data_IF_753686416458
#
_entry.id   IF_753686416458
#
_cell.length_a   1.000
_cell.length_b   1.000
_cell.length_c   1.000
_cell.angle_alpha   90.00
_cell.angle_beta   90.00
_cell.angle_gamma   90.00
#
_symmetry.space_group_name_H-M   'P 1'
#
loop_
_entity.id
_entity.type
_entity.pdbx_description
1 polymer ?
#
# COMPACT_ATOMS: atom_id res chain seq x y z
N UNK A 1 2.82 -31.38 -3.02
CA UNK A 1 3.54 -30.53 -1.77
C UNK A 1 4.92 -29.83 -1.99
N UNK A 2 4.57 -28.86 -2.92
CA UNK A 2 5.94 -27.52 -3.31
C UNK A 2 4.97 -26.41 -3.59
N UNK A 3 4.27 -25.71 -3.07
CA UNK A 3 3.69 -24.95 -3.64
C UNK A 3 3.62 -23.17 -2.72
N UNK A 4 4.59 -23.65 -1.60
CA UNK A 4 4.76 -22.12 -0.68
C UNK A 4 5.97 -21.47 -0.96
N UNK A 5 6.63 -21.60 -1.84
CA UNK A 5 8.37 -21.13 -1.88
C UNK A 5 8.62 -19.80 -2.26
N UNK A 6 7.91 -18.91 -3.06
CA UNK A 6 7.58 -17.61 -3.91
C UNK A 6 6.79 -16.61 -3.56
N UNK A 7 5.60 -16.53 -2.90
CA UNK A 7 4.50 -15.74 -2.89
C UNK A 7 4.39 -14.99 -1.96
N UNK A 8 5.46 -14.78 -1.07
CA UNK A 8 5.74 -13.80 0.13
C UNK A 8 6.84 -12.99 -0.20
N UNK A 9 7.30 -13.15 -1.64
CA UNK A 9 8.34 -12.01 -1.88
C UNK A 9 8.09 -10.49 -2.99
N UNK A 10 7.00 -10.46 -3.26
CA UNK A 10 6.30 -9.17 -4.17
C UNK A 10 6.65 -7.93 -3.13
N UNK A 11 7.01 -7.79 -1.90
CA UNK A 11 7.48 -6.56 -1.30
C UNK A 11 8.64 -6.34 -0.95
N UNK A 12 9.59 -7.20 -1.87
CA UNK A 12 10.73 -6.69 -2.02
C UNK A 12 12.10 -6.10 -3.06
N UNK A 13 11.09 -5.15 -4.07
CA UNK A 13 11.34 -4.09 -5.05
C UNK A 13 11.02 -2.98 -4.25
N UNK A 14 12.48 -2.48 -3.66
CA UNK A 14 12.98 -1.33 -3.01
C UNK A 14 14.01 -1.42 -3.18
N UNK A 15 14.36 -0.56 -4.53
CA UNK A 15 15.62 0.08 -4.38
C UNK A 15 17.23 -0.61 -4.24
N UNK A 16 17.53 -1.43 -5.89
CA UNK A 16 18.63 -1.43 -5.95
C UNK A 16 19.05 -0.67 -7.78
N UNK A 17 20.06 0.68 -7.86
CA UNK A 17 20.21 1.25 -8.99
C UNK A 17 22.07 1.97 -9.07
N UNK A 18 22.79 1.35 -10.00
CA UNK A 18 24.33 2.40 -10.44
C UNK A 18 23.53 3.26 -11.26
N UNK A 19 23.71 4.33 -11.35
CA UNK A 19 24.34 5.85 -12.10
C UNK A 19 24.41 5.96 -13.13
N UNK A 20 23.87 7.21 -14.00
CA UNK A 20 24.47 7.77 -15.23
C UNK A 20 23.70 9.00 -15.64
N UNK A 21 24.94 9.96 -15.53
CA UNK A 21 24.98 11.11 -16.54
C UNK A 21 23.99 11.92 -17.33
N UNK A 22 24.08 13.26 -17.50
CA UNK A 22 23.53 14.58 -18.07
C UNK A 22 23.29 14.52 -19.23
N UNK A 23 22.30 15.22 -19.53
CA UNK A 23 22.46 16.40 -20.09
C UNK A 23 21.35 17.56 -20.73
N UNK A 24 21.06 18.69 -21.21
CA UNK A 24 20.27 19.50 -20.84
C UNK A 24 18.97 19.60 -21.86
N UNK A 25 17.83 20.29 -21.99
CA UNK A 25 16.11 20.39 -22.30
C UNK A 25 16.32 21.52 -23.00
N UNK A 26 15.16 21.63 -23.97
CA UNK A 26 14.43 22.72 -24.58
C UNK A 26 13.02 22.92 -24.52
N UNK A 27 11.94 23.65 -24.60
CA UNK A 27 10.74 24.13 -23.67
C UNK A 27 9.64 23.21 -24.77
N UNK A 28 8.44 22.69 -24.44
CA UNK A 28 7.02 22.59 -25.28
C UNK A 28 6.47 23.45 -23.86
N UNK A 29 5.26 23.94 -24.76
CA UNK A 29 4.22 24.60 -24.26
C UNK A 29 2.96 23.61 -24.23
N UNK A 30 2.36 23.83 -22.34
CA UNK A 30 0.66 23.39 -22.94
C UNK A 30 0.19 24.09 -20.87
N UNK A 31 -1.31 24.40 -22.08
CA UNK A 31 -1.68 25.29 -20.80
C UNK A 31 -2.02 24.69 -19.50
N UNK A 32 -2.74 24.98 -18.69
CA UNK A 32 -3.14 24.61 -17.22
C UNK A 32 -4.67 24.46 -17.68
N UNK A 33 -5.81 23.91 -17.63
CA UNK A 33 -7.26 23.98 -17.57
C UNK A 33 -7.27 24.17 -16.11
N UNK A 34 -7.75 25.18 -15.38
CA UNK A 34 -8.34 25.90 -14.08
C UNK A 34 -9.35 24.25 -13.33
N UNK A 35 -9.22 24.57 -12.08
CA UNK A 35 -10.23 23.98 -11.16
C UNK A 35 -11.49 24.82 -10.98
N UNK A 36 -12.47 24.44 -11.28
CA UNK A 36 -13.94 25.37 -10.35
C UNK A 36 -15.14 24.11 -11.01
N UNK A 37 -15.55 23.39 -10.12
CA UNK A 37 -17.12 22.63 -10.19
C UNK A 37 -16.62 21.60 -9.06
N UNK A 38 -17.44 21.37 -8.36
CA UNK A 38 -17.59 20.49 -7.63
C UNK A 38 -18.19 19.15 -8.59
N UNK A 39 -17.68 18.00 -8.61
CA UNK A 39 -18.60 17.29 -9.85
C UNK A 39 -19.80 16.89 -9.74
N UNK A 40 -20.49 17.13 -10.83
CA UNK A 40 -21.71 16.14 -10.58
C UNK A 40 -21.06 14.67 -10.59
N UNK A 41 -21.91 13.39 -9.65
CA UNK A 41 -21.68 12.33 -9.68
C UNK A 41 -21.34 12.00 -11.73
N UNK A 42 -20.23 11.36 -11.83
CA UNK A 42 -20.20 11.23 -13.13
C UNK A 42 -20.96 9.95 -13.30
N UNK A 43 -21.69 9.18 -12.45
CA UNK A 43 -22.69 8.26 -13.14
C UNK A 43 -22.48 6.94 -12.89
N UNK A 44 -22.96 5.96 -13.38
CA UNK A 44 -22.24 4.57 -13.25
C UNK A 44 -20.90 4.09 -13.82
N UNK A 45 -20.32 2.93 -13.31
CA UNK A 45 -19.10 2.54 -14.28
C UNK A 45 -19.62 1.50 -15.30
N UNK A 46 -19.11 1.68 -16.60
CA UNK A 46 -19.29 0.98 -17.72
C UNK A 46 -18.32 -0.20 -17.34
N UNK A 47 -18.38 -1.37 -17.25
CA UNK A 47 -17.96 -2.92 -17.22
C UNK A 47 -17.97 -3.81 -18.57
N UNK A 48 -16.44 -3.52 -18.94
CA UNK A 48 -15.88 -4.18 -20.02
C UNK A 48 -15.67 -5.38 -19.45
N UNK A 49 -15.74 -7.12 -19.88
CA UNK A 49 -14.84 -7.96 -19.49
C UNK A 49 -13.94 -8.60 -20.50
N UNK A 50 -13.12 -8.27 -20.44
CA UNK A 50 -11.77 -8.49 -21.35
C UNK A 50 -11.18 -9.58 -21.09
N UNK A 51 -11.12 -10.57 -20.29
CA UNK A 51 -10.73 -11.73 -20.20
C UNK A 51 -11.51 -12.51 -18.66
N UNK A 52 -10.95 -13.60 -18.88
CA UNK A 52 -11.20 -14.32 -17.43
C UNK A 52 -10.36 -15.65 -17.27
N UNK A 53 -9.97 -16.31 -16.18
CA UNK A 53 -9.27 -17.54 -15.75
C UNK A 53 -9.36 -18.18 -14.11
N UNK A 54 -8.86 -18.84 -13.75
CA UNK A 54 -9.24 -19.32 -12.42
C UNK A 54 -7.61 -19.82 -11.52
N UNK A 55 -7.76 -19.11 -10.66
CA UNK A 55 -6.68 -19.81 -9.21
C UNK A 55 -7.22 -21.40 -8.89
N UNK A 56 -6.38 -22.00 -8.91
CA UNK A 56 -6.81 -23.47 -8.37
C UNK A 56 -5.70 -23.69 -7.33
N UNK A 57 -6.07 -23.77 -6.04
CA UNK A 57 -4.93 -23.57 -4.87
C UNK A 57 -5.97 -24.34 -3.85
N UNK A 58 -5.57 -25.38 -3.12
CA UNK A 58 -5.85 -25.88 -2.02
C UNK A 58 -7.43 -26.73 -1.96
N UNK A 59 -7.51 -27.38 -3.02
CA UNK A 59 -8.49 -28.54 -3.79
C UNK A 59 -9.38 -27.42 -4.08
N UNK A 60 -9.64 -26.12 -4.11
CA UNK A 60 -10.59 -25.06 -4.26
C UNK A 60 -10.14 -24.93 -5.77
N UNK A 61 -11.36 -23.68 -6.45
CA UNK A 61 -11.22 -23.58 -7.99
C UNK A 61 -11.64 -21.66 -6.86
N UNK A 62 -10.81 -20.36 -7.80
CA UNK A 62 -11.57 -19.27 -7.65
C UNK A 62 -11.54 -18.52 -9.02
N UNK A 63 -12.80 -18.33 -9.65
CA UNK A 63 -12.84 -17.89 -10.89
C UNK A 63 -12.21 -16.22 -10.88
N UNK A 64 -11.44 -15.57 -11.78
CA UNK A 64 -10.97 -13.96 -12.11
C UNK A 64 -11.69 -13.89 -13.40
N UNK A 65 -12.19 -12.25 -13.31
CA UNK A 65 -12.13 -11.79 -14.55
C UNK A 65 -11.49 -10.22 -14.79
N UNK A 66 -10.39 -10.00 -15.72
CA UNK A 66 -10.21 -9.37 -16.39
C UNK A 66 -11.24 -8.33 -16.71
N UNK A 67 -10.85 -6.45 -16.43
CA UNK A 67 -11.86 -5.63 -16.16
C UNK A 67 -11.94 -4.25 -16.45
N UNK A 68 -12.16 -3.81 -18.45
CA UNK A 68 -11.80 -2.50 -17.99
C UNK A 68 -13.52 -1.70 -17.90
N UNK A 69 -12.59 -0.87 -17.02
CA UNK A 69 -13.87 0.03 -16.07
C UNK A 69 -14.01 1.52 -16.92
N UNK A 70 -14.89 2.01 -17.36
CA UNK A 70 -15.16 3.05 -17.95
C UNK A 70 -16.05 4.08 -17.16
N UNK A 71 -15.92 5.40 -16.79
CA UNK A 71 -16.29 6.03 -15.87
C UNK A 71 -16.87 7.17 -16.91
N UNK A 72 -17.78 7.98 -17.18
CA UNK A 72 -17.96 8.87 -18.46
C UNK A 72 -16.84 10.63 -18.01
N UNK A 73 -16.30 10.61 -19.03
CA UNK A 73 -15.03 11.27 -18.40
C UNK A 73 -13.62 11.63 -18.07
N UNK A 74 -13.59 10.41 -18.12
CA UNK A 74 -12.17 9.92 -17.75
C UNK A 74 -11.39 9.00 -18.17
N UNK A 75 -10.17 8.61 -18.35
CA UNK A 75 -9.56 7.25 -18.73
C UNK A 75 -9.92 6.13 -18.18
N UNK A 76 -9.73 4.82 -19.14
CA UNK A 76 -10.35 4.04 -18.67
C UNK A 76 -9.02 3.05 -17.43
N UNK A 77 -10.12 2.71 -16.74
CA UNK A 77 -9.42 2.03 -15.35
C UNK A 77 -9.13 0.22 -15.96
N UNK A 78 -8.64 -0.50 -15.30
CA UNK A 78 -8.19 -1.67 -15.75
C UNK A 78 -7.92 -2.27 -13.96
N UNK A 79 -8.76 -3.49 -14.02
CA UNK A 79 -8.67 -4.44 -12.92
C UNK A 79 -8.67 -6.04 -12.73
N UNK A 80 -8.46 -6.53 -11.91
CA UNK A 80 -8.55 -8.12 -12.05
C UNK A 80 -9.91 -8.29 -10.91
N UNK A 81 -10.79 -8.74 -11.27
CA UNK A 81 -11.78 -9.19 -10.38
C UNK A 81 -12.14 -11.12 -9.81
N UNK A 82 -11.95 -10.99 -8.45
CA UNK A 82 -12.47 -12.34 -8.10
C UNK A 82 -13.59 -11.96 -6.97
N UNK A 83 -14.47 -12.62 -7.94
CA UNK A 83 -15.54 -12.34 -7.21
C UNK A 83 -15.91 -13.43 -6.17
N UNK A 84 -16.74 -13.14 -4.85
CA UNK A 84 -17.21 -13.36 -3.64
C UNK A 84 -17.01 -15.22 -3.87
N UNK A 85 -17.37 -16.34 -3.86
CA UNK A 85 -17.35 -17.56 -3.76
C UNK A 85 -18.45 -18.14 -2.71
N UNK A 86 -19.09 -17.68 -1.86
CA UNK A 86 -20.06 -18.30 -0.86
C UNK A 86 -21.54 -17.25 -1.79
N UNK A 87 -22.39 -18.31 -1.99
CA UNK A 87 -23.84 -17.56 -1.94
C UNK A 87 -24.23 -16.55 -0.97
N UNK A 88 -24.34 -15.29 -1.23
CA UNK A 88 -24.70 -14.04 -0.50
C UNK A 88 -23.83 -12.76 -0.91
N UNK A 89 -23.61 -11.56 0.38
CA UNK A 89 -22.93 -10.85 0.36
C UNK A 89 -21.87 -11.11 1.19
N UNK A 90 -20.32 -10.79 0.76
CA UNK A 90 -19.17 -10.82 0.88
C UNK A 90 -18.25 -9.70 1.41
N UNK A 91 -17.43 -10.01 2.09
CA UNK A 91 -16.52 -8.86 2.09
C UNK A 91 -15.32 -9.02 0.55
N UNK A 92 -15.07 -7.79 0.93
CA UNK A 92 -14.19 -7.61 -0.07
C UNK A 92 -13.30 -6.68 -0.02
N UNK A 93 -11.77 -7.17 -0.78
CA UNK A 93 -10.35 -6.84 -0.63
C UNK A 93 -9.92 -5.64 -1.53
N UNK A 94 -9.96 -4.13 -1.58
CA UNK A 94 -9.38 -3.95 -3.00
C UNK A 94 -8.29 -3.60 -2.35
N UNK A 95 -6.97 -4.04 -3.91
CA UNK A 95 -5.39 -3.73 -3.64
C UNK A 95 -5.27 -3.07 -4.76
N UNK A 96 -4.27 -1.76 -4.54
CA UNK A 96 -3.41 -0.84 -5.16
C UNK A 96 -2.56 -1.37 -5.83
N UNK A 97 -2.39 -1.25 -7.14
CA UNK A 97 -1.22 -1.87 -7.86
C UNK A 97 -0.86 -0.62 -8.82
N UNK A 98 -0.06 0.45 -8.40
CA UNK A 98 0.44 1.04 -9.29
C UNK A 98 1.37 0.95 -10.33
N UNK A 99 2.14 -0.26 -9.85
CA UNK A 99 3.74 -0.26 -10.29
C UNK A 99 3.41 -1.33 -11.04
N UNK A 100 2.53 -2.73 -10.96
CA UNK A 100 2.33 -3.87 -11.69
C UNK A 100 2.08 -3.32 -13.39
N UNK A 101 2.81 -4.23 -14.11
CA UNK A 101 3.17 -4.04 -15.74
C UNK A 101 2.38 -5.14 -15.79
N UNK A 102 0.81 -4.65 -16.64
CA UNK A 102 -0.22 -5.37 -17.14
C UNK A 102 0.34 -5.33 -18.92
N UNK A 103 -0.39 -6.74 -19.58
CA UNK A 103 -0.23 -6.82 -20.59
C UNK A 103 -1.84 -7.35 -21.58
N UNK A 104 -2.54 -7.21 -20.86
CA UNK A 104 -3.97 -8.21 -21.33
C UNK A 104 -4.79 -7.09 -21.68
N UNK A 105 -4.72 -5.63 -21.23
CA UNK A 105 -5.20 -4.71 -21.64
C UNK A 105 -5.79 -4.09 -23.29
N UNK A 106 -5.22 -4.95 -23.82
CA UNK A 106 -4.62 -4.88 -26.01
C UNK A 106 -4.37 -3.45 -25.76
N UNK A 107 -4.05 -2.57 -25.07
CA UNK A 107 -3.24 -1.07 -25.27
C UNK A 107 -1.85 -1.06 -25.79
N UNK A 108 -1.57 -0.14 -26.79
CA UNK A 108 -0.64 0.09 -27.20
C UNK A 108 0.89 0.15 -26.02
N UNK A 109 0.81 0.87 -25.55
CA UNK A 109 1.20 1.02 -24.05
C UNK A 109 1.40 0.20 -23.15
N UNK A 110 0.49 -0.91 -23.07
CA UNK A 110 1.15 -2.18 -22.33
C UNK A 110 2.02 -2.99 -23.13
N UNK A 111 1.34 -3.36 -24.25
CA UNK A 111 1.91 -3.90 -25.22
C UNK A 111 3.70 -3.18 -25.33
N UNK A 112 3.95 -1.93 -25.13
CA UNK A 112 5.73 -1.11 -25.61
C UNK A 112 6.19 -1.76 -23.97
N UNK A 113 5.67 -1.57 -23.23
CA UNK A 113 6.28 -1.71 -21.78
C UNK A 113 6.17 -3.14 -21.38
N UNK A 114 5.44 -4.00 -21.99
CA UNK A 114 5.56 -5.43 -21.62
C UNK A 114 7.01 -6.14 -22.55
N UNK A 115 7.21 -5.67 -24.05
CA UNK A 115 8.06 -6.33 -24.52
C UNK A 115 9.48 -5.59 -24.14
N UNK A 116 9.39 -5.00 -23.53
CA UNK A 116 10.64 -4.42 -22.42
C UNK A 116 11.68 -5.44 -21.17
N UNK A 117 10.11 -6.55 -20.69
CA UNK A 117 10.30 -7.50 -19.43
C UNK A 117 11.04 -6.43 -18.38
N UNK A 118 11.51 -7.61 -17.12
CA UNK A 118 11.27 -6.47 -16.26
C UNK A 118 12.40 -5.80 -15.54
N UNK A 119 12.26 -4.67 -15.29
CA UNK A 119 14.15 -4.44 -15.02
C UNK A 119 13.95 -2.54 -15.06
N UNK A 120 14.79 -1.44 -14.84
CA UNK A 120 14.68 -0.25 -14.80
C UNK A 120 14.82 0.20 -16.72
N UNK A 121 13.63 1.12 -16.88
CA UNK A 121 13.70 1.43 -18.34
C UNK A 121 13.68 3.00 -18.39
N UNK A 122 14.07 3.79 -19.16
CA UNK A 122 14.13 4.94 -19.62
C UNK A 122 12.21 5.09 -19.12
N UNK A 123 11.65 5.85 -18.51
CA UNK A 123 10.55 6.21 -18.44
C UNK A 123 10.06 7.23 -20.15
N UNK A 124 9.45 6.96 -20.59
CA UNK A 124 9.18 7.37 -22.43
C UNK A 124 7.54 7.40 -22.34
N UNK A 125 7.10 7.16 -21.27
CA UNK A 125 5.47 7.48 -20.95
C UNK A 125 5.07 8.98 -20.67
N UNK A 126 4.32 9.30 -21.45
CA UNK A 126 3.58 10.57 -20.01
C UNK A 126 3.71 10.70 -18.93
N UNK A 127 3.66 11.89 -18.06
CA UNK A 127 3.31 12.95 -18.53
C UNK A 127 4.98 13.49 -18.68
N UNK A 128 4.56 14.31 -19.58
CA UNK A 128 6.49 15.43 -20.03
C UNK A 128 7.78 14.61 -19.98
N UNK A 129 7.44 13.29 -20.42
CA UNK A 129 8.76 12.77 -20.63
C UNK A 129 9.55 13.53 -21.92
N UNK A 130 11.03 13.58 -21.74
CA UNK A 130 11.99 13.70 -22.73
C UNK A 130 12.76 13.44 -22.55
N UNK A 131 14.41 13.83 -23.55
CA UNK A 131 15.50 13.24 -23.76
C UNK A 131 16.15 13.69 -21.76
N UNK A 132 16.67 13.03 -21.22
CA UNK A 132 17.41 12.94 -19.94
C UNK A 132 15.80 12.52 -18.77
N UNK A 133 15.08 12.33 -19.04
CA UNK A 133 13.86 11.30 -18.11
C UNK A 133 14.53 10.29 -17.20
N UNK A 134 14.39 10.29 -16.30
CA UNK A 134 15.23 8.91 -15.32
C UNK A 134 14.00 7.82 -15.70
N UNK A 135 14.92 6.90 -15.20
CA UNK A 135 14.19 5.54 -15.39
C UNK A 135 13.02 4.97 -14.05
N UNK A 136 12.16 4.13 -14.62
CA UNK A 136 11.15 4.00 -13.72
C UNK A 136 11.35 2.21 -13.66
N UNK A 137 11.22 1.80 -12.87
CA UNK A 137 11.18 0.32 -12.79
C UNK A 137 9.41 -0.25 -13.26
N UNK A 138 9.55 -1.59 -14.25
CA UNK A 138 8.89 -2.22 -14.81
C UNK A 138 9.19 -3.38 -14.51
N UNK A 139 7.90 -3.83 -13.93
CA UNK A 139 7.31 -5.64 -13.45
C UNK A 139 6.27 -6.25 -14.36
N UNK A 140 6.53 -7.04 -15.49
CA UNK A 140 5.59 -7.43 -15.93
C UNK A 140 4.62 -8.45 -14.38
N UNK A 141 3.17 -8.48 -14.78
CA UNK A 141 2.67 -8.69 -13.40
C UNK A 141 1.78 -9.76 -14.46
N UNK A 142 1.35 -11.11 -14.19
CA UNK A 142 0.30 -11.54 -14.76
C UNK A 142 -1.08 -12.28 -14.04
N UNK A 143 -2.06 -11.97 -14.41
CA UNK A 143 -3.18 -12.18 -13.83
C UNK A 143 -3.20 -13.67 -12.40
N UNK A 144 -2.29 -14.57 -13.20
CA UNK A 144 -1.93 -15.74 -11.84
C UNK A 144 -0.78 -15.28 -10.63
N UNK A 145 0.02 -14.23 -10.65
CA UNK A 145 0.87 -13.56 -9.85
C UNK A 145 -0.02 -13.06 -8.79
N UNK A 146 -1.09 -11.86 -9.60
CA UNK A 146 -1.97 -11.60 -8.84
C UNK A 146 -2.94 -12.45 -8.09
N UNK A 147 -3.49 -13.45 -8.77
CA UNK A 147 -4.29 -14.71 -7.82
C UNK A 147 -3.53 -15.11 -6.66
N UNK A 148 -2.02 -15.84 -6.97
CA UNK A 148 -1.08 -15.96 -5.77
C UNK A 148 -1.22 -15.01 -4.82
N UNK A 149 -1.09 -13.85 -5.03
CA UNK A 149 -1.42 -12.52 -3.65
C UNK A 149 -2.36 -12.54 -3.02
N UNK A 150 -3.60 -12.71 -4.06
CA UNK A 150 -4.93 -12.93 -3.78
C UNK A 150 -5.18 -13.82 -2.31
N UNK A 151 -4.55 -15.00 -2.80
CA UNK A 151 -5.08 -16.30 -2.07
C UNK A 151 -5.54 -16.01 -0.89
N UNK A 152 -4.82 -15.33 0.18
CA UNK A 152 -4.87 -14.67 1.61
C UNK A 152 -6.31 -14.35 1.98
N UNK A 153 -6.93 -14.00 0.97
CA UNK A 153 -8.51 -13.36 1.37
C UNK A 153 -9.69 -14.11 0.82
N UNK A 154 -8.73 -15.08 -0.49
CA UNK A 154 -9.77 -15.92 -1.31
C UNK A 154 -10.28 -17.18 -0.86
N UNK A 155 -8.91 -17.04 0.71
CA UNK A 155 -9.36 -18.42 1.28
C UNK A 155 -10.29 -18.13 2.29
N UNK A 156 -10.04 -16.62 2.46
CA UNK A 156 -11.37 -16.74 3.82
C UNK A 156 -13.15 -16.55 2.81
N UNK A 157 -12.92 -16.83 1.83
CA UNK A 157 -13.93 -15.95 0.86
C UNK A 157 -14.54 -14.83 0.49
N UNK A 158 -13.33 -14.26 0.86
CA UNK A 158 -13.72 -12.72 0.34
C UNK A 158 -13.59 -12.32 -1.30
N UNK A 159 -14.20 -11.37 -1.58
CA UNK A 159 -13.64 -10.85 -3.27
C UNK A 159 -12.17 -10.02 -3.55
N UNK A 160 -11.68 -10.26 -4.54
CA UNK A 160 -10.44 -9.38 -4.56
C UNK A 160 -10.91 -8.75 -5.40
N UNK A 161 -10.85 -7.26 -5.63
CA UNK A 161 -10.31 -6.24 -6.68
C UNK A 161 -9.29 -5.37 -6.64
N UNK A 162 -8.35 -6.26 -7.75
CA UNK A 162 -7.04 -5.58 -7.80
C UNK A 162 -7.09 -4.21 -9.15
N UNK A 163 -6.79 -3.28 -8.66
CA UNK A 163 -7.08 -1.78 -9.06
C UNK A 163 -5.49 -1.60 -9.67
N UNK A 164 -5.31 -1.43 -11.18
CA UNK A 164 -3.95 -0.97 -11.60
C UNK A 164 -4.12 0.31 -12.12
N UNK A 165 -3.20 0.93 -11.29
CA UNK A 165 -2.70 2.68 -11.72
C UNK A 165 -2.04 3.16 -12.59
N UNK A 166 -0.89 2.05 -13.29
CA UNK A 166 -0.13 1.97 -14.50
C UNK A 166 0.80 3.20 -14.31
N UNK A 167 1.69 3.22 -13.41
CA UNK A 167 2.32 4.44 -13.61
C UNK A 167 3.21 4.08 -14.39
N UNK A 168 3.80 3.38 -14.96
CA UNK A 168 4.53 3.25 -16.24
C UNK A 168 3.92 3.98 -17.24
N UNK A 169 2.30 3.96 -17.60
CA UNK A 169 1.39 4.41 -18.49
C UNK A 169 1.68 5.65 -18.92
N UNK A 170 1.88 6.10 -17.72
CA UNK A 170 1.78 7.82 -17.23
C UNK A 170 0.80 7.96 -16.63
N UNK A 171 0.12 7.72 -15.60
CA UNK A 171 -0.70 7.76 -14.40
C UNK A 171 -0.73 9.45 -13.74
N UNK A 172 -0.65 10.23 -13.22
CA UNK A 172 -0.73 11.17 -12.65
C UNK A 172 -1.75 11.07 -11.66
N UNK A 173 -1.52 11.87 -10.51
CA UNK A 173 -2.75 11.97 -9.22
C UNK A 173 -4.11 12.16 -9.62
N UNK A 174 -4.48 12.95 -10.26
CA UNK A 174 -5.72 12.99 -10.83
C UNK A 174 -6.34 11.43 -11.59
N UNK A 175 -5.86 10.74 -12.64
CA UNK A 175 -5.54 9.76 -13.13
C UNK A 175 -6.03 8.07 -12.00
N UNK A 176 -4.94 8.31 -11.09
CA UNK A 176 -4.29 7.63 -10.40
C UNK A 176 -6.14 7.16 -8.87
N UNK A 177 -6.31 8.31 -8.43
CA UNK A 177 -7.11 8.82 -8.11
C UNK A 177 -8.72 8.57 -8.82
N UNK A 178 -8.88 8.09 -9.86
CA UNK A 178 -10.16 8.43 -10.67
C UNK A 178 -10.09 6.80 -10.85
N UNK A 179 -8.93 6.04 -10.89
CA UNK A 179 -8.94 4.64 -10.90
C UNK A 179 -9.13 3.61 -9.63
N UNK A 180 -9.18 4.49 -8.50
CA UNK A 180 -9.53 4.16 -7.62
C UNK A 180 -11.28 4.13 -6.86
N UNK A 181 -11.93 5.36 -7.20
CA UNK A 181 -12.68 5.41 -7.72
C UNK A 181 -13.53 4.66 -8.46
N UNK A 182 -13.01 4.18 -9.90
CA UNK A 182 -13.86 3.26 -10.55
C UNK A 182 -14.14 2.22 -10.07
N UNK A 183 -12.83 1.37 -9.38
CA UNK A 183 -12.99 0.35 -8.56
C UNK A 183 -13.86 0.58 -7.47
N UNK A 184 -14.05 1.05 -6.67
CA UNK A 184 -14.96 1.46 -5.90
C UNK A 184 -16.69 1.34 -6.59
N UNK A 185 -16.76 2.00 -7.54
CA UNK A 185 -18.02 1.70 -8.70
C UNK A 185 -18.22 0.71 -9.24
N UNK A 186 -17.22 0.26 -9.40
CA UNK A 186 -17.72 -1.22 -9.78
C UNK A 186 -18.08 -2.18 -8.72
N UNK A 187 -17.47 -2.58 -7.26
CA UNK A 187 -17.84 -2.77 -6.13
C UNK A 187 -19.45 -2.28 -5.53
N UNK A 188 -19.92 -0.90 -6.05
CA UNK A 188 -21.46 -0.95 -5.58
C UNK A 188 -21.96 -1.74 -6.17
N UNK A 189 -21.71 -2.01 -7.61
CA UNK A 189 -22.52 -2.35 -9.14
C UNK A 189 -22.22 -3.94 -8.80
N UNK A 190 -21.29 -4.47 -8.76
CA UNK A 190 -21.06 -5.80 -8.70
C UNK A 190 -22.02 -6.63 -7.77
N UNK A 191 -22.52 -7.75 -7.91
CA UNK A 191 -23.33 -8.87 -7.40
C UNK A 191 -22.33 -9.02 -6.76
N UNK A 192 -23.08 -9.89 -5.35
CA UNK A 192 -22.41 -10.29 -3.78
C UNK A 192 -21.66 -10.04 -3.27
N UNK A 193 -21.27 -8.26 -3.35
CA UNK A 193 -20.19 -7.52 -2.60
C UNK A 193 -21.21 -6.86 -1.36
N UNK A 194 -20.78 -7.27 -0.27
CA UNK A 194 -21.14 -6.15 1.13
C UNK A 194 -20.18 -5.04 1.34
N UNK A 195 -21.05 -4.06 0.62
CA UNK A 195 -20.26 -2.78 0.53
C UNK A 195 -20.42 -1.83 1.61
N UNK A 196 -21.02 -2.52 2.88
CA UNK A 196 -20.47 -2.18 4.65
C UNK A 196 -19.10 -2.90 4.99
N UNK A 197 -18.28 -4.35 4.19
CA UNK A 197 -17.19 -4.36 4.63
C UNK A 197 -16.12 -4.78 3.27
N UNK A 198 -16.26 -3.24 3.02
CA UNK A 198 -15.02 -3.01 2.04
C UNK A 198 -13.30 -2.58 2.56
N UNK A 199 -12.38 -3.86 2.69
CA UNK A 199 -11.28 -3.29 2.54
C UNK A 199 -10.58 -3.00 1.75
N UNK A 200 -9.98 -1.87 2.00
CA UNK A 200 -8.69 -1.24 0.83
C UNK A 200 -7.01 -1.54 1.31
N UNK A 201 -5.87 -1.51 0.63
CA UNK A 201 -4.56 -2.01 1.01
C UNK A 201 -3.93 -1.49 -0.11
N UNK A 202 -2.95 -0.87 0.36
CA UNK A 202 -1.81 -0.09 -0.83
C UNK A 202 -0.16 0.03 0.53
N UNK A 203 0.54 0.38 -0.78
CA UNK A 203 1.80 0.27 -0.23
C UNK A 203 2.86 1.82 -0.86
N UNK A 204 3.54 2.92 -0.56
CA UNK A 204 3.95 4.07 -1.10
C UNK A 204 2.73 4.74 -2.23
N UNK A 205 3.41 5.17 -3.50
CA UNK A 205 1.98 5.34 -3.84
C UNK A 205 0.97 4.89 -3.95
N UNK A 206 1.02 3.53 -4.05
CA UNK A 206 -0.33 2.88 -3.37
C UNK A 206 -0.62 3.25 -2.10
N UNK A 207 -0.34 3.30 -1.13
CA UNK A 207 -0.66 4.11 0.03
C UNK A 207 -1.16 5.09 -0.10
N UNK A 208 -0.81 6.27 -1.14
CA UNK A 208 -1.76 7.10 -1.10
C UNK A 208 -2.99 7.23 -2.35
N UNK A 209 -2.67 5.97 -3.16
CA UNK A 209 -4.30 5.78 -3.84
C UNK A 209 -5.21 4.95 -2.78
N UNK A 210 -4.42 4.35 -1.73
CA UNK A 210 -5.51 3.77 -1.04
C UNK A 210 -6.20 4.75 -0.46
N UNK A 211 -5.86 5.75 0.76
CA UNK A 211 -6.40 6.61 1.74
C UNK A 211 -7.23 7.74 0.16
N UNK A 212 -7.48 8.29 -0.57
CA UNK A 212 -7.68 8.73 -1.89
C UNK A 212 -8.61 7.89 -2.49
N UNK A 213 -8.85 6.69 -2.23
CA UNK A 213 -9.80 6.07 -2.77
C UNK A 213 -11.24 5.68 -1.24
N UNK A 214 -10.64 6.14 -0.28
CA UNK A 214 -11.47 6.33 1.00
C UNK A 214 -11.91 7.63 1.28
N UNK A 215 -11.13 8.63 0.77
CA UNK A 215 -11.06 9.93 0.74
C UNK A 215 -12.56 10.58 -0.42
N UNK A 216 -12.17 9.59 -1.45
CA UNK A 216 -13.02 10.10 -2.64
C UNK A 216 -14.33 8.79 -3.28
N UNK A 217 -14.43 8.23 -2.36
CA UNK A 217 -15.44 6.84 -1.67
C UNK A 217 -16.67 7.74 -2.21
N UNK A 218 -17.53 6.82 -3.30
CA UNK A 218 -18.94 7.14 -3.62
C UNK A 218 -19.91 6.94 -2.35
N UNK A 219 -20.63 7.43 -2.15
CA UNK A 219 -21.62 7.62 -1.04
C UNK A 219 -22.43 6.04 -0.70
N UNK A 220 -22.55 5.39 -1.75
CA UNK A 220 -23.19 4.36 -1.95
C UNK A 220 -21.98 3.32 -1.70
N UNK A 221 -20.48 3.28 -1.63
CA UNK A 221 -19.42 2.40 -1.10
C UNK A 221 -18.17 3.20 -0.65
N UNK A 222 -17.95 3.12 0.72
CA UNK A 222 -16.93 3.93 1.70
C UNK A 222 -16.67 2.08 2.19
N UNK A 223 -15.27 2.01 1.57
CA UNK A 223 -14.17 1.12 2.61
C UNK A 223 -14.57 1.43 4.35
N UNK A 224 -14.64 0.53 5.08
CA UNK A 224 -14.86 0.19 6.58
C UNK A 224 -13.77 0.41 7.32
N UNK A 225 -12.50 -0.03 6.30
CA UNK A 225 -10.90 -0.18 6.76
C UNK A 225 -9.96 -0.50 5.96
N UNK A 226 -8.78 0.75 6.20
CA UNK A 226 -7.42 0.62 5.02
C UNK A 226 -6.46 0.13 5.93
N UNK A 227 -5.37 -0.16 5.14
CA UNK A 227 -4.10 -0.26 5.19
C UNK A 227 -3.45 0.27 4.36
N UNK A 228 -2.55 1.03 5.14
CA UNK A 228 -1.45 1.62 4.15
C UNK A 228 -0.05 1.49 4.66
N UNK A 229 0.76 1.26 3.61
CA UNK A 229 2.56 1.16 4.10
C UNK A 229 3.01 2.58 3.58
N UNK A 230 3.93 2.72 4.25
CA UNK A 230 4.71 4.52 3.95
C UNK A 230 4.01 4.98 3.06
N UNK A 231 2.66 5.74 3.10
CA UNK A 231 1.91 6.70 2.14
C UNK A 231 2.52 7.69 2.31
N UNK A 232 2.33 8.62 1.07
CA UNK A 232 1.87 10.21 0.60
C UNK A 232 1.26 10.80 1.57
N UNK A 233 0.89 11.19 2.56
CA UNK A 233 -0.34 11.89 2.73
C UNK A 233 -0.14 13.24 2.19
N UNK A 234 1.04 14.35 1.78
CA UNK A 234 0.86 15.48 1.71
C UNK A 234 2.21 15.64 0.66
N UNK A 235 1.33 16.05 -0.50
CA UNK A 235 2.79 15.84 -2.02
C UNK A 235 2.83 17.25 -2.01
N UNK A 236 2.54 18.52 -1.18
CA UNK A 236 3.79 19.69 -1.13
C UNK A 236 4.45 19.66 0.02
N UNK A 237 3.91 18.80 1.09
CA UNK A 237 5.26 18.41 2.32
C UNK A 237 6.53 17.35 1.28
N UNK A 238 5.84 16.23 0.36
CA UNK A 238 7.10 15.79 -0.42
C UNK A 238 7.79 15.67 -1.56
N UNK A 239 7.12 17.64 -2.07
CA UNK A 239 8.05 18.22 -2.81
C UNK A 239 9.46 19.17 -2.33
N UNK A 240 9.01 19.61 -0.99
CA UNK A 240 9.63 20.09 0.00
C UNK A 240 10.98 19.25 0.61
N UNK A 241 10.32 18.58 0.87
CA UNK A 241 11.35 17.00 1.55
C UNK A 241 12.51 16.77 0.58
N UNK A 242 12.02 16.77 -0.44
CA UNK A 242 13.53 16.27 -1.46
C UNK A 242 13.83 17.39 -2.20
N UNK A 243 13.41 18.02 -2.38
CA UNK A 243 13.65 19.60 -2.77
C UNK A 243 14.78 20.03 -1.83
N UNK A 244 14.07 20.46 -0.29
CA UNK A 244 15.57 21.10 0.73
C UNK A 244 15.96 20.25 1.48
N UNK A 245 14.80 19.08 2.34
CA UNK A 245 15.46 18.17 3.48
C UNK A 245 16.32 17.50 2.73
N UNK A 246 16.29 16.32 1.83
CA UNK A 246 17.18 15.87 1.48
C UNK A 246 18.08 16.37 0.92
N UNK A 247 18.76 17.30 -0.01
CA UNK A 247 19.89 18.41 0.10
C UNK A 247 20.40 18.67 1.25
N UNK A 248 19.59 19.36 2.30
CA UNK A 248 20.24 19.97 3.75
C UNK A 248 21.05 18.65 4.40
N UNK A 249 20.94 16.87 4.02
CA UNK A 249 20.97 16.33 4.76
C UNK A 249 21.59 15.16 4.21
N UNK A 250 22.19 15.65 2.73
CA UNK A 250 22.94 14.60 2.01
C UNK A 250 23.59 15.29 1.69
N UNK A 251 24.95 15.47 2.26
CA UNK A 251 26.55 15.76 1.59
C UNK A 251 27.20 15.52 0.68
N UNK A 252 26.96 14.11 0.13
CA UNK A 252 27.64 13.40 -0.93
C UNK A 252 26.75 13.65 -2.33
N UNK A 253 27.54 14.27 -3.14
CA UNK A 253 26.69 14.44 -4.20
C UNK A 253 26.49 13.48 -5.23
N UNK A 254 26.78 12.05 -4.99
CA UNK A 254 26.65 11.21 -6.37
C UNK A 254 25.46 10.64 -5.53
N UNK A 255 24.82 10.80 -4.20
CA UNK A 255 23.82 10.14 -3.23
C UNK A 255 22.82 11.31 -3.73
N UNK A 256 22.99 12.52 -3.59
CA UNK A 256 22.12 13.59 -4.35
C UNK A 256 21.41 13.44 -5.40
N UNK A 257 22.41 13.21 -6.69
CA UNK A 257 22.15 12.61 -7.88
C UNK A 257 21.38 11.36 -8.11
N UNK A 258 21.23 10.61 -6.98
CA UNK A 258 20.56 9.31 -7.33
C UNK A 258 18.90 9.44 -6.27
N UNK A 259 19.23 10.61 -4.98
CA UNK A 259 17.87 10.90 -4.82
C UNK A 259 16.79 11.68 -6.15
N UNK A 260 17.78 12.90 -7.15
CA UNK A 260 16.85 13.16 -7.73
C UNK A 260 16.41 12.29 -8.85
N UNK A 261 17.58 11.66 -9.44
CA UNK A 261 16.87 10.22 -10.25
C UNK A 261 15.59 9.67 -10.14
N UNK A 262 15.47 9.21 -9.09
CA UNK A 262 14.68 8.16 -8.23
C UNK A 262 13.13 9.35 -8.28
N UNK A 263 12.65 10.70 -7.37
CA UNK A 263 11.94 11.45 -7.53
C UNK A 263 11.35 12.41 -8.89
N UNK A 264 12.34 12.25 -10.14
CA UNK A 264 12.29 12.74 -11.20
C UNK A 264 10.66 12.62 -11.38
N UNK A 265 10.64 11.03 -12.14
CA UNK A 265 9.56 10.30 -12.79
C UNK A 265 7.95 10.83 -11.69
N UNK A 266 8.35 10.68 -10.29
CA UNK A 266 6.94 10.91 -9.67
C UNK A 266 6.84 12.77 -9.55
N UNK A 267 7.61 13.25 -9.37
CA UNK A 267 7.60 14.81 -9.73
C UNK A 267 7.05 14.98 -11.07
N UNK A 268 7.40 14.48 -11.92
CA UNK A 268 6.33 15.04 -13.51
C UNK A 268 4.91 14.75 -13.07
N UNK A 269 4.73 13.69 -12.25
CA UNK A 269 3.14 12.92 -12.20
C UNK A 269 1.83 14.12 -11.26
N UNK A 270 3.09 14.65 -10.17
CA UNK A 270 2.76 15.29 -9.09
C UNK A 270 2.45 16.77 -9.84
N UNK A 271 3.39 17.00 -10.89
CA UNK A 271 2.99 18.52 -11.22
C UNK A 271 2.12 18.57 -12.47
N UNK A 272 2.24 17.57 -13.03
CA UNK A 272 1.41 17.11 -13.86
C UNK A 272 -0.47 17.60 -13.31
N UNK A 273 -0.87 17.07 -12.57
CA UNK A 273 -1.88 17.30 -11.05
C UNK A 273 -1.76 18.62 -10.88
N UNK A 274 -1.02 19.16 -10.25
CA UNK A 274 -0.81 20.41 -9.20
C UNK A 274 -0.48 21.30 -10.24
N UNK A 275 0.24 21.04 -11.30
CA UNK A 275 0.53 22.70 -12.18
C UNK A 275 1.86 23.26 -12.33
N UNK A 276 2.91 22.38 -10.96
CA UNK A 276 4.12 22.43 -10.89
C UNK A 276 4.57 22.76 -9.34
N UNK A 277 5.51 23.42 -8.90
CA UNK A 277 6.14 23.15 -7.65
C UNK A 277 5.04 23.96 -6.86
N UNK A 278 4.94 23.76 -5.62
CA UNK A 278 4.39 24.44 -4.17
C UNK A 278 4.56 26.07 -4.14
N UNK A 279 3.21 26.65 -4.12
CA UNK A 279 3.37 27.86 -3.66
C UNK A 279 3.76 28.83 -5.05
N UNK A 280 4.26 28.15 -6.31
CA UNK A 280 3.92 28.90 -7.78
C UNK A 280 2.90 29.58 -8.26
N UNK A 281 2.61 30.07 -8.95
CA UNK A 281 1.00 30.78 -9.67
C UNK A 281 0.76 29.32 -11.07
N UNK A 282 -0.19 29.24 -10.36
CA UNK A 282 -1.03 28.22 -11.19
C UNK A 282 -0.89 27.13 -10.67
N UNK A 283 -0.25 26.41 -9.70
CA UNK A 283 -0.14 25.18 -8.71
C UNK A 283 -1.51 25.52 -7.79
N UNK A 284 -2.01 23.87 -7.34
CA UNK A 284 -2.97 23.53 -6.29
C UNK A 284 -2.69 22.29 -6.07
N UNK A 285 -2.23 22.57 -4.50
CA UNK A 285 -1.93 20.98 -3.82
C UNK A 285 -3.14 20.98 -2.44
N UNK A 286 -4.42 21.73 -2.84
CA UNK A 286 -5.53 21.97 -1.52
C UNK A 286 -5.69 20.37 -1.53
N UNK A 287 -6.37 20.04 -2.71
CA UNK A 287 -7.02 18.53 -2.17
C UNK A 287 -5.70 17.35 -2.07
N UNK A 288 -4.68 17.85 -2.01
CA UNK A 288 -3.10 16.47 -2.09
C UNK A 288 -2.47 16.82 -0.76
N UNK A 289 -2.89 17.15 0.76
CA UNK A 289 -2.53 17.23 1.89
C UNK A 289 -3.19 16.43 3.06
N UNK A 290 -2.26 16.25 4.29
CA UNK A 290 -2.69 15.56 5.21
C UNK A 290 -3.81 16.31 5.47
N UNK A 291 -4.30 17.69 5.64
CA UNK A 291 -5.85 18.08 6.25
C UNK A 291 -6.99 17.93 5.33
N UNK A 292 -6.55 17.67 4.21
CA UNK A 292 -7.52 16.88 3.03
C UNK A 292 -8.21 16.21 3.76
N UNK A 293 -6.88 15.26 3.38
CA UNK A 293 -7.55 13.58 4.34
C UNK A 293 -7.87 13.64 5.56
N UNK A 294 -7.68 14.53 6.25
CA UNK A 294 -8.28 13.64 8.08
C UNK A 294 -9.35 15.54 7.68
N UNK A 295 -9.93 15.58 6.49
CA UNK A 295 -11.46 16.35 6.79
C UNK A 295 -12.44 15.37 6.15
N UNK A 296 -11.42 14.48 4.76
CA UNK A 296 -12.52 13.59 3.86
C UNK A 296 -12.60 12.34 4.45
N UNK A 297 -11.63 11.82 4.53
CA UNK A 297 -11.49 9.98 5.09
C UNK A 297 -12.62 10.02 6.01
N UNK A 298 -13.38 9.11 6.20
CA UNK A 298 -13.98 8.78 6.84
C UNK A 298 -13.51 7.09 7.47
N UNK A 299 -13.31 6.60 6.57
CA UNK A 299 -12.63 5.01 6.90
C UNK A 299 -11.54 4.88 8.35
N UNK A 300 -11.27 4.03 8.93
CA UNK A 300 -10.28 4.11 9.81
C UNK A 300 -9.10 3.42 9.22
N UNK A 301 -7.87 3.70 9.11
CA UNK A 301 -6.62 3.31 8.55
C UNK A 301 -5.41 2.57 9.62
N UNK A 302 -5.02 2.04 9.45
CA UNK A 302 -3.69 1.52 9.80
C UNK A 302 -2.46 1.99 8.97
N UNK A 303 -1.62 2.82 9.63
CA UNK A 303 -0.74 3.15 8.64
C UNK A 303 1.20 2.53 9.29
N UNK A 304 1.81 1.83 8.45
CA UNK A 304 3.08 1.00 8.82
C UNK A 304 4.06 1.73 8.32
N UNK A 305 5.09 2.38 8.72
CA UNK A 305 6.08 3.41 8.72
C UNK A 305 7.22 3.00 8.99
N UNK A 306 8.18 2.64 8.83
CA UNK A 306 10.00 2.47 9.11
C UNK A 306 10.26 3.99 9.70
N UNK A 307 10.68 4.67 10.64
CA UNK A 307 11.72 6.05 10.90
C UNK A 307 12.60 6.26 9.85
N UNK A 308 13.29 5.84 9.57
CA UNK A 308 13.99 5.71 8.02
C UNK A 308 13.69 5.56 6.63
N UNK A 309 12.73 5.59 6.62
CA UNK A 309 11.92 5.95 5.31
C UNK A 309 12.23 7.14 4.64
N UNK A 310 13.16 6.86 3.75
CA UNK A 310 13.56 8.12 2.80
C UNK A 310 13.47 8.16 1.47
N UNK A 311 12.45 7.83 1.16
CA UNK A 311 11.56 7.89 0.22
C UNK A 311 9.92 8.95 0.75
N UNK A 312 9.50 8.32 1.74
CA UNK A 312 8.34 9.14 2.17
C UNK A 312 8.67 9.32 3.26
N UNK A 313 9.20 10.65 4.16
CA UNK A 313 9.83 11.07 5.57
C UNK A 313 8.25 10.62 6.37
N UNK A 314 8.57 9.71 7.46
CA UNK A 314 7.77 9.27 8.69
C UNK A 314 6.98 10.69 9.25
N UNK A 315 7.18 11.59 8.90
CA UNK A 315 6.35 12.77 9.16
C UNK A 315 5.55 13.26 8.57
N UNK A 316 5.00 12.02 7.60
CA UNK A 316 4.00 12.08 6.86
C UNK A 316 2.80 11.49 7.73
N UNK A 317 3.33 10.40 8.24
CA UNK A 317 2.32 9.47 8.80
C UNK A 317 1.61 9.99 10.24
N UNK A 318 3.19 10.59 11.02
CA UNK A 318 2.81 10.85 12.08
C UNK A 318 2.01 12.46 12.02
N UNK A 319 2.17 13.45 10.79
CA UNK A 319 1.25 14.61 10.75
C UNK A 319 -0.19 14.25 10.47
N UNK A 320 -0.65 13.12 9.39
CA UNK A 320 -1.72 12.58 9.55
C UNK A 320 -2.33 12.44 10.70
N UNK A 321 -1.80 11.23 11.55
CA UNK A 321 -2.18 10.86 12.29
C UNK A 321 -2.42 11.93 13.83
N UNK A 322 -1.47 13.01 13.92
CA UNK A 322 -1.75 13.85 14.86
C UNK A 322 -2.97 14.47 14.36
N UNK A 323 -3.51 14.77 13.05
CA UNK A 323 -4.65 15.89 13.15
C UNK A 323 -5.84 15.05 12.98
N UNK A 324 -5.93 13.44 12.85
CA UNK A 324 -7.46 12.80 12.91
C UNK A 324 -7.12 11.55 13.57
N UNK A 325 -6.29 11.24 14.74
CA UNK A 325 -5.83 10.16 15.39
C UNK A 325 -6.66 8.58 16.00
N UNK A 326 -8.11 9.18 15.79
CA UNK A 326 -9.54 8.49 15.89
C UNK A 326 -9.60 7.75 14.17
N UNK A 327 -8.89 8.20 13.29
CA UNK A 327 -9.12 7.48 11.58
C UNK A 327 -7.99 7.36 11.51
N UNK A 328 -6.62 7.78 11.67
CA UNK A 328 -5.77 7.10 11.22
C UNK A 328 -4.77 6.70 12.70
N UNK A 329 -4.07 5.26 12.56
CA UNK A 329 -3.42 4.91 13.68
C UNK A 329 -2.16 4.27 13.04
N UNK A 330 -0.98 4.75 13.64
CA UNK A 330 0.36 4.22 13.02
C UNK A 330 1.03 2.97 13.49
N UNK A 331 1.95 2.44 13.02
CA UNK A 331 3.15 1.30 13.97
C UNK A 331 4.06 1.64 13.49
N UNK A 332 5.28 2.43 13.50
CA UNK A 332 6.29 3.23 13.54
C UNK A 332 7.02 1.93 13.78
N UNK A 333 7.99 1.55 13.19
CA UNK A 333 9.36 0.84 12.57
C UNK A 333 10.53 1.65 13.53
N UNK A 334 10.79 0.87 14.52
CA UNK A 334 11.60 2.29 15.02
C UNK A 334 13.45 1.30 14.83
N UNK A 335 13.92 2.66 14.19
CA UNK A 335 15.58 2.10 14.58
C UNK A 335 16.06 2.91 15.44
N UNK A 336 17.28 1.94 16.11
CA UNK A 336 18.04 2.14 17.30
C UNK A 336 19.06 3.59 17.09
N UNK A 337 19.74 2.87 16.17
CA UNK A 337 20.78 3.73 15.53
C UNK A 337 20.33 5.20 14.74
N UNK A 338 21.36 6.00 15.30
CA UNK A 338 21.33 7.65 14.14
C UNK A 338 21.31 7.00 12.82
N UNK A 339 20.64 8.04 11.45
CA UNK A 339 20.76 7.69 10.63
C UNK A 339 21.52 8.10 9.78
N UNK A 340 22.00 7.76 8.68
CA UNK A 340 23.68 7.64 7.86
C UNK A 340 22.97 8.27 6.67
N UNK A 341 22.62 9.40 6.19
CA UNK A 341 21.71 10.11 4.87
C UNK A 341 22.49 9.99 4.04
N UNK A 342 24.14 9.59 4.09
CA UNK A 342 24.99 9.29 2.72
C UNK A 342 25.01 8.51 2.84
N UNK A 343 24.92 7.44 3.28
CA UNK A 343 24.44 5.83 3.03
C UNK A 343 23.82 4.65 2.88
N UNK A 344 22.42 5.84 3.59
CA UNK A 344 21.37 5.10 3.40
C UNK A 344 20.97 5.15 1.53
N UNK A 345 20.72 4.74 0.77
CA UNK A 345 19.68 4.64 -0.46
C UNK A 345 18.18 5.38 -0.20
N UNK A 346 17.68 5.83 -1.48
CA UNK A 346 16.38 5.52 -1.34
C UNK A 346 15.80 4.17 -1.18
N UNK A 347 14.89 4.42 -0.50
CA UNK A 347 14.23 3.17 0.75
C UNK A 347 13.19 3.28 1.01
N UNK A 348 11.99 2.64 1.79
CA UNK A 348 11.05 2.89 2.37
C UNK A 348 11.43 2.12 3.84
N UNK A 349 12.67 2.35 4.12
CA UNK A 349 13.35 1.86 5.18
C UNK A 349 14.16 0.57 5.94
N UNK A 350 15.34 0.41 6.20
CA UNK A 350 15.94 -1.25 6.14
C UNK A 350 14.62 -2.62 7.35
N UNK A 351 13.64 -1.68 7.86
CA UNK A 351 13.70 -2.74 9.01
C UNK A 351 12.42 -3.11 8.49
N UNK A 352 11.47 -2.39 7.28
CA UNK A 352 10.42 -2.58 6.80
C UNK A 352 10.78 -3.46 5.65
N UNK A 353 11.77 -3.60 5.14
CA UNK A 353 12.61 -4.56 4.68
C UNK A 353 12.63 -5.92 5.39
N UNK A 354 13.68 -5.43 6.55
CA UNK A 354 14.37 -6.64 7.09
C UNK A 354 12.67 -7.45 8.15
N UNK A 355 12.14 -7.21 8.42
CA UNK A 355 10.63 -7.22 8.70
C UNK A 355 9.31 -7.54 8.42
N UNK A 356 9.46 -7.93 6.44
CA UNK A 356 8.41 -7.58 5.87
C UNK A 356 7.25 -8.76 6.07
N UNK A 357 7.60 -9.73 6.04
CA UNK A 357 6.62 -10.71 6.81
C UNK A 357 5.81 -10.68 8.01
N UNK A 358 6.64 -10.09 9.09
CA UNK A 358 6.02 -9.21 10.26
C UNK A 358 4.93 -7.88 9.44
N UNK A 359 5.35 -7.43 8.67
CA UNK A 359 4.54 -6.45 8.29
C UNK A 359 3.25 -7.03 7.28
N UNK A 360 3.33 -7.94 6.92
CA UNK A 360 1.86 -9.08 6.33
C UNK A 360 1.11 -9.32 7.09
N UNK A 361 2.00 -9.88 8.24
CA UNK A 361 1.38 -10.75 9.71
C UNK A 361 0.03 -9.43 10.36
N UNK A 362 0.76 -8.31 10.32
CA UNK A 362 0.02 -7.42 10.99
C UNK A 362 -1.43 -6.44 10.06
N UNK A 363 -0.52 -6.42 9.17
CA UNK A 363 -1.44 -5.77 7.95
C UNK A 363 -2.55 -6.41 7.45
N UNK A 364 -2.16 -7.96 7.56
CA UNK A 364 -3.54 -8.98 7.25
C UNK A 364 -4.31 -9.09 8.15
N UNK A 365 -3.55 -9.54 9.91
CA UNK A 365 -4.30 -9.04 10.71
C UNK A 365 -5.30 -8.40 11.03
N UNK A 366 -4.70 -7.08 10.91
CA UNK A 366 -5.84 -5.69 10.89
C UNK A 366 -7.14 -5.96 9.90
N UNK A 367 -6.89 -5.82 8.73
CA UNK A 367 -7.86 -6.15 7.87
C UNK A 367 -8.58 -7.75 7.90
N UNK A 368 -8.17 -8.83 8.14
CA UNK A 368 -9.01 -9.69 7.93
C UNK A 368 -9.74 -9.76 9.18
N UNK A 369 -9.00 -9.48 10.29
CA UNK A 369 -10.40 -9.39 11.78
C UNK A 369 -11.47 -8.39 11.26
N UNK A 370 -11.27 -7.08 10.68
CA UNK A 370 -12.28 -6.20 11.05
C UNK A 370 -13.00 -6.62 9.50
N UNK A 371 -13.18 -7.41 8.53
CA UNK A 371 -13.57 -7.42 7.53
C UNK A 371 -14.33 -9.18 8.17
N UNK A 372 -13.69 -9.75 8.90
CA UNK A 372 -14.22 -11.12 8.75
C UNK A 372 -15.82 -11.42 10.02
N UNK A 373 -16.76 -12.43 9.46
CA UNK A 373 -17.86 -12.30 10.18
C UNK A 373 -17.24 -12.27 11.94
N UNK A 374 -18.54 -12.56 12.74
CA UNK A 374 -18.24 -12.69 13.78
C UNK A 374 -17.49 -14.53 14.46
N UNK A 375 -17.90 -15.62 13.46
CA UNK A 375 -17.85 -17.55 13.95
C UNK A 375 -16.65 -17.28 13.06
N UNK A 376 -16.40 -16.69 11.75
CA UNK A 376 -15.43 -16.99 10.78
C UNK A 376 -13.87 -17.45 11.60
N UNK A 377 -13.54 -18.66 11.22
CA UNK A 377 -11.90 -18.80 11.43
C UNK A 377 -11.29 -18.10 10.60
N UNK A 378 -10.26 -17.52 10.84
CA UNK A 378 -8.89 -16.50 10.31
C UNK A 378 -7.52 -17.14 10.22
N UNK A 379 -7.44 -17.24 9.19
CA UNK A 379 -5.84 -17.54 9.32
C UNK A 379 -4.92 -16.35 9.24
N UNK A 380 -4.18 -16.34 10.01
CA UNK A 380 -3.34 -15.15 9.35
C UNK A 380 -2.08 -15.57 9.23
N UNK A 381 -1.15 -15.57 8.30
CA UNK A 381 0.02 -16.03 8.04
C UNK A 381 1.27 -15.29 8.99
N UNK A 382 2.32 -15.97 9.06
CA UNK A 382 3.22 -15.76 9.87
C UNK A 382 4.48 -16.46 9.34
N UNK A 383 5.82 -15.87 9.64
CA UNK A 383 7.38 -16.93 8.95
C UNK A 383 7.81 -16.93 10.55
N UNK A 384 8.27 -18.04 10.66
CA UNK A 384 8.93 -18.33 12.08
C UNK A 384 9.95 -18.06 12.54
N UNK A 385 9.78 -17.42 14.17
CA UNK A 385 10.51 -16.69 14.20
C UNK A 385 10.92 -15.04 14.61
N UNK A 386 10.20 -14.61 13.18
CA UNK A 386 10.15 -12.88 12.03
C UNK A 386 9.46 -12.40 13.56
N UNK A 387 8.30 -12.44 13.85
CA UNK A 387 7.45 -11.73 15.05
C UNK A 387 8.47 -11.69 16.61
N UNK A 388 8.86 -12.91 17.02
CA UNK A 388 10.40 -12.64 17.84
C UNK A 388 11.38 -12.04 17.92
N UNK A 389 11.94 -11.55 16.33
CA UNK A 389 13.03 -11.04 16.21
C UNK A 389 12.67 -9.43 16.33
N UNK A 390 11.73 -9.53 15.58
CA UNK A 390 10.84 -7.70 15.96
C UNK A 390 10.46 -7.44 16.76
N UNK A 391 9.83 -7.82 17.87
CA UNK A 391 9.77 -7.79 19.14
C UNK A 391 10.89 -7.55 20.26
N UNK A 392 11.90 -8.22 19.93
CA UNK A 392 12.86 -7.82 20.71
C UNK A 392 13.57 -6.38 20.19
N UNK A 393 13.65 -5.91 19.00
CA UNK A 393 13.89 -4.48 18.60
C UNK A 393 12.64 -3.80 19.12
N UNK A 394 11.67 -3.89 19.69
CA UNK A 394 10.42 -3.10 20.06
C UNK A 394 10.81 -3.50 21.90
N UNK A 395 11.29 -4.45 22.56
CA UNK A 395 11.87 -4.44 23.92
C UNK A 395 12.78 -3.33 23.40
N UNK A 396 14.24 -3.42 22.64
CA UNK A 396 15.24 -2.33 23.38
C UNK A 396 15.01 -1.18 22.28
N UNK A 397 13.65 -0.65 21.88
CA UNK A 397 13.27 0.89 21.92
C UNK A 397 12.74 1.04 23.24
N UNK A 398 12.17 0.14 23.61
CA UNK A 398 11.33 0.51 24.76
C UNK A 398 12.52 0.66 26.11
N UNK A 399 13.45 -0.48 26.21
CA UNK A 399 14.79 0.04 27.02
C UNK A 399 15.46 1.08 26.88
N UNK A 400 15.30 2.13 26.01
CA UNK A 400 16.27 3.50 25.41
C UNK A 400 14.73 4.37 25.62
N UNK A 401 13.89 4.38 26.80
CA UNK A 401 12.51 5.00 26.97
C UNK A 401 11.74 5.14 25.70
N UNK A 402 11.59 4.51 24.31
CA UNK A 402 10.96 5.02 23.13
C UNK A 402 9.18 4.85 23.41
N UNK A 403 8.49 5.23 22.99
CA UNK A 403 7.53 4.95 22.89
C UNK A 403 6.76 3.73 22.00
N UNK A 404 6.41 3.02 22.52
CA UNK A 404 6.15 1.83 21.63
C UNK A 404 4.59 0.92 21.65
N UNK A 405 4.07 2.12 22.39
CA UNK A 405 2.10 1.70 22.75
C UNK A 405 1.62 1.41 21.23
N UNK A 406 1.85 1.85 20.35
CA UNK A 406 1.40 1.70 18.74
C UNK A 406 1.66 -0.07 18.49
N UNK A 407 2.43 -0.89 19.03
CA UNK A 407 2.25 -2.00 19.16
C UNK A 407 1.59 -3.13 19.47
N UNK A 408 1.00 -2.61 21.14
CA UNK A 408 -0.14 -3.54 21.62
C UNK A 408 -1.23 -3.16 20.60
N UNK A 409 -2.05 -2.53 20.27
CA UNK A 409 -3.01 -2.67 19.34
C UNK A 409 -3.15 -4.12 17.97
N UNK A 410 -2.03 -3.83 17.55
CA UNK A 410 -1.46 -4.73 16.55
C UNK A 410 -1.78 -6.26 17.34
N UNK A 411 -1.03 -6.52 18.40
CA UNK A 411 -0.63 -7.75 19.14
C UNK A 411 -2.35 -8.45 19.28
N UNK A 412 -3.49 -7.19 19.92
CA UNK A 412 -4.18 -7.24 20.39
C UNK A 412 -5.47 -7.98 19.24
N UNK A 413 -5.19 -7.55 18.18
CA UNK A 413 -5.91 -8.10 16.92
C UNK A 413 -5.67 -9.61 16.18
N UNK A 414 -4.46 -10.29 17.11
CA UNK A 414 -4.23 -11.11 16.59
C UNK A 414 -4.49 -11.92 18.04
N UNK A 415 -4.93 -11.60 18.98
CA UNK A 415 -5.57 -11.69 19.89
C UNK A 415 -6.95 -12.63 20.04
N UNK A 416 -7.85 -12.24 18.56
CA UNK A 416 -9.02 -12.62 18.93
C UNK A 416 -9.30 -13.43 18.65
N UNK A 417 -10.84 -14.50 19.08
CA UNK A 417 -10.90 -15.95 18.93
C UNK A 417 -10.94 -16.58 17.45
N UNK A 418 -11.03 -15.78 16.89
CA UNK A 418 -11.27 -16.47 14.95
C UNK A 418 -9.88 -16.57 14.79
N UNK A 419 -9.01 -15.95 15.14
CA UNK A 419 -7.53 -15.86 15.12
C UNK A 419 -6.47 -17.05 15.19
N UNK A 420 -6.48 -17.94 13.88
CA UNK A 420 -5.31 -19.05 13.87
C UNK A 420 -4.45 -18.74 13.07
N UNK A 421 -2.93 -18.32 13.91
CA UNK A 421 -1.97 -18.05 13.00
C UNK A 421 -0.76 -19.42 12.22
N UNK A 422 -1.30 -19.07 11.16
CA UNK A 422 -0.65 -20.28 9.93
C UNK A 422 0.75 -19.83 9.75
N UNK A 423 1.74 -20.96 9.69
CA UNK A 423 3.22 -20.88 9.61
C UNK A 423 3.34 -22.21 8.17
N UNK A 424 3.34 -21.63 6.83
CA UNK A 424 3.16 -22.09 5.80
C UNK A 424 4.30 -23.12 5.59
N UNK A 425 5.83 -22.69 6.05
CA UNK A 425 6.16 -23.70 5.67
C UNK A 425 6.50 -25.08 6.71
N UNK A 426 5.85 -24.61 7.80
CA UNK A 426 5.87 -26.36 8.53
C UNK A 426 4.05 -26.53 8.52
N UNK A 427 3.15 -26.25 8.02
CA UNK A 427 1.76 -26.51 7.74
C UNK A 427 1.12 -26.43 9.53
N UNK A 428 1.43 -25.91 10.29
CA UNK A 428 1.30 -25.45 11.50
C UNK A 428 -0.13 -24.12 11.10
N UNK A 429 -0.76 -24.56 12.55
CA UNK A 429 -1.69 -23.83 13.13
C UNK A 429 -1.88 -23.79 14.49
N UNK A 430 -2.05 -22.62 15.48
CA UNK A 430 -2.39 -21.74 16.26
C UNK A 430 -3.02 -21.09 16.62
N UNK A 431 -4.02 -21.16 17.82
CA UNK A 431 -4.56 -20.16 18.43
C UNK A 431 -3.85 -18.71 18.65
N UNK A 432 -4.29 -17.62 17.93
CA UNK A 432 -4.01 -16.48 17.77
C UNK A 432 -3.39 -16.07 19.39
N UNK A 433 -4.14 -15.96 20.25
CA UNK A 433 -3.58 -15.50 21.61
C UNK A 433 -2.51 -16.37 22.06
N UNK A 434 -2.50 -17.92 21.59
CA UNK A 434 -1.28 -18.95 22.17
C UNK A 434 -0.20 -18.23 21.48
N UNK A 435 -0.34 -17.81 20.42
CA UNK A 435 0.96 -17.22 20.01
C UNK A 435 1.57 -16.33 20.53
N UNK A 436 0.49 -15.19 20.43
CA UNK A 436 0.90 -13.96 21.20
C UNK A 436 1.72 -13.70 22.78
N UNK A 437 0.82 -14.88 23.46
CA UNK A 437 1.52 -15.25 24.48
C UNK A 437 3.01 -16.05 24.51
N UNK A 438 3.33 -16.76 23.67
CA UNK A 438 4.32 -17.36 23.28
C UNK A 438 5.43 -16.31 23.00
N UNK A 439 5.26 -15.43 22.17
CA UNK A 439 6.14 -14.61 21.55
C UNK A 439 6.45 -13.38 22.61
N UNK A 440 5.54 -12.76 23.18
CA UNK A 440 5.95 -11.82 24.18
C UNK A 440 6.66 -12.47 25.88
N UNK A 441 6.39 -14.00 26.15
CA UNK A 441 6.58 -14.83 27.13
C UNK A 441 8.33 -14.72 26.76
N UNK A 442 8.36 -15.32 25.36
CA UNK A 442 9.91 -15.17 24.82
C UNK A 442 10.77 -14.02 25.22
N UNK A 443 10.23 -12.88 24.41
CA UNK A 443 10.63 -11.58 24.85
C UNK A 443 11.10 -11.07 26.09
N UNK A 444 9.82 -10.84 27.16
CA UNK A 444 9.70 -10.13 28.10
C UNK A 444 10.03 -10.97 29.56
N UNK A 445 9.76 -12.57 29.54
CA UNK A 445 10.02 -13.17 30.28
C UNK A 445 8.83 -13.56 31.25
N UNK A 446 7.84 -13.44 30.68
CA UNK A 446 6.57 -13.24 31.42
C UNK A 446 5.87 -14.65 31.17
N UNK A 447 5.03 -14.73 32.16
CA UNK A 447 4.70 -16.23 32.10
C UNK A 447 2.74 -16.40 31.62
N UNK A 448 2.73 -14.85 30.60
CA UNK A 448 0.97 -15.12 30.01
C UNK A 448 0.94 -16.38 29.18
N UNK A 449 -0.62 -16.70 29.47
CA UNK A 449 -1.51 -17.78 28.74
C UNK A 449 -2.14 -17.48 27.63
N UNK A 450 -2.80 -18.48 26.57
CA UNK A 450 -3.94 -17.70 26.10
C UNK A 450 -5.13 -17.21 26.31
N UNK A 451 -5.25 -17.62 28.13
CA UNK A 451 -6.46 -17.45 28.43
C UNK A 451 -6.16 -16.20 29.14
N UNK A 452 -5.00 -15.32 29.32
CA UNK A 452 -5.04 -14.21 29.89
C UNK A 452 -3.80 -13.21 28.97
N UNK A 453 -3.43 -13.33 28.40
CA UNK A 453 -2.59 -12.56 27.24
C UNK A 453 -3.19 -11.27 26.92
N UNK A 454 -4.83 -11.29 26.55
CA UNK A 454 -5.43 -9.83 26.10
C UNK A 454 -5.85 -9.23 26.81
N UNK A 455 -6.00 -9.74 28.32
CA UNK A 455 -6.01 -8.51 29.85
C UNK A 455 -4.46 -7.86 29.96
N UNK A 456 -3.49 -9.18 30.13
CA UNK A 456 -2.45 -8.71 30.75
C UNK A 456 -1.64 -7.48 29.44
N UNK A 457 -2.44 -7.58 28.27
CA UNK A 457 -1.66 -6.60 27.28
C UNK A 457 -2.20 -5.13 27.35
N UNK A 458 -3.59 -5.32 27.77
CA UNK A 458 -4.50 -4.26 27.99
C UNK A 458 -3.78 -2.79 28.28
N UNK A 459 -3.33 -2.74 29.67
CA UNK A 459 -2.44 -2.01 29.96
C UNK A 459 -0.65 -1.54 29.37
N UNK A 460 -0.61 -1.90 28.79
CA UNK A 460 0.51 -2.05 27.81
C UNK A 460 1.59 -3.18 27.58
N UNK A 461 2.57 -3.10 26.89
CA UNK A 461 3.86 -3.98 27.17
C UNK A 461 3.74 -4.38 28.16
N UNK A 462 4.82 -5.74 28.81
CA UNK A 462 5.81 -5.56 30.43
C UNK A 462 6.69 -4.58 29.88
N UNK A 463 7.18 -4.25 31.39
CA UNK A 463 8.65 -3.51 31.24
C UNK A 463 9.16 -3.92 31.28
N UNK A 464 10.79 -3.71 30.66
CA UNK A 464 11.95 -4.22 30.17
C UNK A 464 13.13 -5.11 31.54
#
# INVERSE_FOLDING_TARGET
>A
MRLFSTTLLALSLLGTLPTACCSNPSPSTNSCQAPDETPSDPGSVQVTKLGSGELKAAGQTWPYQLLKLEVPGRAATYAQWFPPRKPGVSPVVMLTKPYDGIAWTGEAVDAKWAARGTGLHPDDSEPHYGPGSSAIAYTPTTPELVAGEAFVYLFHDFGVLAVFGRFYAGGDLQNDRDDMNAGLRFLAQADHVDTTRIGVFGGSWGGYEALYAAADAPATVVPSVGVALSPLSDFAQEVDYVSRVVPSRVSDPVMRSRYQQFFEPYFRRIHATTGGDPGTPGSDYTRWTAAHLASTVQTPFLILHDDWDTLIPVEHTRALVAQAPQRFTSLDLQNLAAVNWNTLPPDHGPLLTQYGSVIITLSLGHLIVKLGAAEQPLLIPHAQGTVRAWLQGVRAAQEQGRDVSDVVPRLLELTDPRVQMFEASLGTLQPGAAFVAQEINAVWGTGFTDANVRSALAPGLPTP
#
